data_IF_283030199614
#
_entry.id   IF_283030199614
#
_cell.length_a   1.000
_cell.length_b   1.000
_cell.length_c   1.000
_cell.angle_alpha   90.00
_cell.angle_beta   90.00
_cell.angle_gamma   90.00
#
_symmetry.space_group_name_H-M   'P 1'
#
loop_
_entity.id
_entity.type
_entity.pdbx_description
1 polymer ?
#
# COMPACT_ATOMS: atom_id res chain seq x y z
N UNK A 1 -12.62 41.64 -0.74
CA UNK A 1 -11.58 40.87 -0.26
C UNK A 1 -12.21 39.70 0.45
N UNK A 2 -12.69 39.83 1.60
CA UNK A 2 -13.61 38.74 2.64
C UNK A 2 -14.51 37.77 0.78
N UNK A 3 -15.17 38.05 0.47
CA UNK A 3 -15.64 37.34 -0.43
C UNK A 3 -14.55 36.20 -1.09
N UNK A 4 -14.09 36.86 -1.62
CA UNK A 4 -12.45 36.26 -2.28
C UNK A 4 -12.09 35.09 -1.44
N UNK A 5 -11.65 35.49 -0.75
CA UNK A 5 -11.06 34.37 1.05
C UNK A 5 -12.23 33.08 1.16
N UNK A 6 -13.35 33.39 1.16
CA UNK A 6 -15.11 32.67 1.57
C UNK A 6 -14.72 31.42 0.01
N UNK A 7 -14.52 32.32 -1.52
CA UNK A 7 -14.53 31.34 -2.19
C UNK A 7 -13.02 30.43 -2.31
N UNK A 8 -12.16 30.77 -1.77
CA UNK A 8 -10.88 30.17 -2.04
C UNK A 8 -10.93 29.08 -0.79
N UNK A 9 -11.62 29.46 0.17
CA UNK A 9 -11.70 28.44 1.10
C UNK A 9 -12.97 27.57 0.67
N UNK A 10 -13.40 27.28 0.57
CA UNK A 10 -14.51 26.38 -0.03
C UNK A 10 -13.98 25.67 -0.77
N UNK A 11 -12.89 26.05 -1.87
CA UNK A 11 -12.53 24.99 -3.17
C UNK A 11 -11.22 24.28 -2.13
N UNK A 12 -10.47 25.23 -1.59
CA UNK A 12 -9.54 24.46 -1.09
C UNK A 12 -9.22 23.66 0.24
N UNK A 13 -10.87 23.87 1.24
CA UNK A 13 -10.77 22.89 2.49
C UNK A 13 -11.28 21.63 1.86
N UNK A 14 -12.14 21.31 1.21
CA UNK A 14 -12.57 19.99 0.56
C UNK A 14 -11.32 18.91 0.09
N UNK A 15 -10.76 19.76 -0.85
CA UNK A 15 -9.21 18.91 -1.71
C UNK A 15 -8.68 19.08 -0.10
N UNK A 16 -8.04 19.73 0.50
CA UNK A 16 -7.07 19.03 1.83
C UNK A 16 -7.65 18.01 2.77
N UNK A 17 -9.03 17.87 2.66
CA UNK A 17 -9.95 17.04 3.59
C UNK A 17 -9.81 15.44 2.68
N UNK A 18 -10.18 15.59 1.25
CA UNK A 18 -10.30 14.60 0.67
C UNK A 18 -8.59 14.21 0.19
N UNK A 19 -7.56 14.79 0.57
CA UNK A 19 -6.42 14.67 0.80
C UNK A 19 -5.95 13.79 1.96
N UNK A 20 -6.28 14.00 2.85
CA UNK A 20 -5.94 14.17 4.50
C UNK A 20 -6.78 12.48 4.49
N UNK A 21 -8.13 12.64 3.93
CA UNK A 21 -7.78 11.15 4.31
C UNK A 21 -7.74 9.63 3.86
N UNK A 22 -7.43 10.21 2.71
CA UNK A 22 -6.46 9.20 1.60
C UNK A 22 -5.39 8.99 2.20
N UNK A 23 -4.50 9.55 3.33
CA UNK A 23 -3.34 9.41 3.70
C UNK A 23 -3.07 7.82 4.18
N UNK A 24 -1.75 7.03 3.56
CA UNK A 24 -1.56 6.08 4.36
C UNK A 24 -1.80 5.77 5.68
N UNK A 25 -2.23 5.41 6.41
CA UNK A 25 -2.07 4.97 8.05
C UNK A 25 -0.80 4.26 8.29
N UNK A 26 -0.65 3.35 7.49
CA UNK A 26 0.37 2.30 7.67
C UNK A 26 1.28 2.64 6.20
N UNK A 27 2.92 2.51 7.15
CA UNK A 27 3.91 2.58 6.48
C UNK A 27 4.29 1.23 5.98
N UNK A 28 5.21 1.09 5.20
CA UNK A 28 5.68 -0.38 4.55
C UNK A 28 6.18 -1.33 6.10
N UNK A 29 7.17 -0.51 6.31
CA UNK A 29 7.81 -1.56 7.78
C UNK A 29 6.90 -1.97 8.39
N UNK A 30 5.34 -1.24 8.92
CA UNK A 30 4.63 -1.91 10.07
C UNK A 30 3.70 -2.44 9.00
N UNK A 31 3.53 -2.56 7.61
CA UNK A 31 2.64 -3.03 7.00
C UNK A 31 3.73 -4.83 6.68
N UNK A 32 4.92 -4.40 6.08
CA UNK A 32 5.64 -5.79 6.14
C UNK A 32 5.93 -6.46 7.55
N UNK A 33 5.94 -6.27 8.75
CA UNK A 33 6.15 -6.68 10.05
C UNK A 33 4.68 -7.34 10.23
N UNK A 34 3.24 -6.82 9.62
CA UNK A 34 2.00 -6.98 10.28
C UNK A 34 1.58 -8.55 9.93
N UNK A 35 2.16 -8.45 8.24
CA UNK A 35 1.97 -9.43 7.37
C UNK A 35 3.54 -10.54 7.58
N UNK A 36 4.60 -10.70 8.09
CA UNK A 36 5.37 -11.04 8.52
C UNK A 36 4.74 -11.91 10.30
N UNK A 37 4.45 -11.21 11.15
CA UNK A 37 3.65 -11.97 12.17
C UNK A 37 2.66 -12.40 11.92
N UNK A 38 1.50 -12.31 10.88
CA UNK A 38 0.80 -13.24 10.30
C UNK A 38 1.07 -14.20 10.03
N UNK A 39 1.83 -14.60 8.97
CA UNK A 39 3.11 -16.02 8.64
C UNK A 39 3.37 -16.32 9.53
N UNK A 40 4.20 -15.57 10.53
CA UNK A 40 4.99 -16.37 11.96
C UNK A 40 3.59 -17.34 12.51
N UNK A 41 3.04 -17.03 12.85
CA UNK A 41 1.77 -17.71 13.77
C UNK A 41 1.00 -18.83 13.08
N UNK A 42 1.48 -19.26 11.46
CA UNK A 42 1.41 -20.29 11.14
C UNK A 42 2.60 -21.25 11.39
N UNK A 43 3.61 -21.15 12.48
CA UNK A 43 4.66 -21.59 12.73
C UNK A 43 5.69 -21.59 12.05
N UNK A 44 5.78 -21.26 10.65
CA UNK A 44 6.54 -21.39 9.88
C UNK A 44 7.98 -20.48 9.66
N UNK A 45 9.29 -20.50 9.59
CA UNK A 45 10.07 -19.77 9.52
C UNK A 45 10.04 -18.75 8.01
N UNK A 46 10.15 -17.21 8.62
CA UNK A 46 9.60 -16.59 7.55
C UNK A 46 10.58 -14.67 8.01
N UNK A 47 11.07 -14.65 6.36
CA UNK A 47 11.70 -13.73 6.53
C UNK A 47 11.21 -12.58 5.76
N UNK A 48 11.45 -11.30 6.00
CA UNK A 48 11.28 -10.29 4.89
C UNK A 48 12.26 -10.33 3.61
N UNK A 49 11.58 -10.15 2.60
CA UNK A 49 12.01 -10.46 1.31
C UNK A 49 11.99 -8.96 0.45
N UNK A 50 13.35 -8.20 0.47
CA UNK A 50 13.13 -6.94 -0.34
C UNK A 50 13.81 -7.38 -1.71
N UNK A 51 12.46 -7.50 -2.95
CA UNK A 51 13.45 -7.41 -4.06
C UNK A 51 14.27 -6.19 -4.48
N UNK A 52 14.94 -6.19 -5.11
CA UNK A 52 16.22 -5.29 -5.60
C UNK A 52 15.55 -4.44 -6.30
N UNK A 53 14.55 -4.57 -7.14
CA UNK A 53 13.23 -3.93 -8.06
C UNK A 53 12.15 -3.68 -6.98
N UNK A 54 12.23 -2.84 -6.14
CA UNK A 54 10.56 -2.44 -5.36
C UNK A 54 10.26 -1.79 -6.43
N UNK A 55 8.95 -2.34 -6.96
CA UNK A 55 7.70 -1.51 -7.88
C UNK A 55 6.86 -1.26 -6.43
N UNK A 56 7.10 -0.04 -5.79
CA UNK A 56 5.99 0.80 -5.05
C UNK A 56 4.91 1.38 -5.64
N UNK A 57 4.32 0.56 -6.24
CA UNK A 57 3.10 1.07 -7.13
C UNK A 57 2.06 2.02 -5.86
N UNK A 58 2.86 2.76 -5.51
CA UNK A 58 1.84 4.00 -5.29
C UNK A 58 0.88 4.18 -6.75
N UNK A 59 0.10 3.71 -6.85
CA UNK A 59 -0.79 3.39 -8.58
C UNK A 59 -1.62 4.06 -8.48
N UNK A 60 -1.37 4.50 -9.89
CA UNK A 60 -2.44 4.87 -10.79
C UNK A 60 -3.31 4.30 -11.29
N UNK A 61 -4.02 3.45 -10.97
CA UNK A 61 -5.18 2.23 -11.33
C UNK A 61 -5.44 3.53 -12.60
N UNK A 62 -6.70 2.73 -13.14
CA UNK A 62 -7.27 2.75 -14.55
C UNK A 62 -7.67 4.05 -14.33
N UNK A 63 -7.36 5.41 -15.11
CA UNK A 63 -7.79 6.50 -15.05
C UNK A 63 -9.37 7.02 -14.86
N UNK A 64 -9.31 7.27 -13.61
CA UNK A 64 -11.26 8.12 -13.10
C UNK A 64 -10.28 9.00 -12.14
N UNK A 65 -11.04 9.92 -12.85
CA UNK A 65 -10.63 11.22 -11.92
C UNK A 65 -11.09 12.07 -11.10
N UNK A 66 -11.96 11.00 -10.50
CA UNK A 66 -12.11 10.56 -8.50
C UNK A 66 -11.01 9.58 -8.12
N UNK A 67 -10.73 9.15 -8.64
CA UNK A 67 -9.64 7.81 -7.92
C UNK A 67 -8.68 8.71 -6.67
N UNK A 68 -8.34 9.20 -5.95
CA UNK A 68 -7.05 9.39 -4.93
C UNK A 68 -6.55 8.36 -5.12
N UNK A 69 -5.19 8.53 -5.08
CA UNK A 69 -4.00 7.21 -5.28
C UNK A 69 -4.00 5.72 -5.01
N UNK A 70 -4.20 4.75 -5.53
CA UNK A 70 -4.27 3.64 -4.80
C UNK A 70 -3.16 3.13 -4.63
N UNK A 71 -3.17 3.38 -3.03
CA UNK A 71 -2.18 3.02 -1.90
C UNK A 71 -1.97 1.60 -1.92
N UNK A 72 -1.36 0.49 -2.44
CA UNK A 72 -1.32 -0.92 -2.09
C UNK A 72 0.29 -1.15 -2.40
N UNK A 73 0.66 -1.45 -1.03
CA UNK A 73 2.20 -2.28 -0.88
C UNK A 73 1.92 -3.58 -1.04
N UNK A 74 2.92 -4.18 -1.45
CA UNK A 74 3.00 -5.71 -2.39
C UNK A 74 4.35 -5.98 -1.09
N UNK A 75 4.54 -6.44 -0.55
CA UNK A 75 4.77 -7.21 0.52
C UNK A 75 5.42 -8.79 0.54
N UNK A 76 6.70 -8.71 0.20
CA UNK A 76 7.39 -9.79 -0.51
C UNK A 76 7.85 -10.90 0.81
N UNK A 77 7.54 -11.93 1.51
CA UNK A 77 8.24 -12.70 2.33
C UNK A 77 8.58 -13.97 1.96
N UNK A 78 9.87 -14.45 2.51
CA UNK A 78 9.80 -15.69 2.02
C UNK A 78 10.08 -16.52 3.27
N UNK A 79 9.06 -17.31 3.00
CA UNK A 79 8.56 -18.61 4.08
C UNK A 79 9.09 -19.91 3.69
N UNK A 80 9.86 -20.45 4.56
CA UNK A 80 10.66 -21.92 4.12
C UNK A 80 11.61 -21.27 2.78
N UNK A 81 11.09 -22.28 1.69
CA UNK A 81 11.59 -22.20 0.41
C UNK A 81 10.94 -21.44 -0.46
N UNK A 82 9.67 -21.21 -0.34
CA UNK A 82 8.41 -20.04 -1.21
C UNK A 82 8.59 -19.02 -1.17
N UNK A 83 8.60 -17.86 -2.32
CA UNK A 83 8.32 -16.71 -1.79
C UNK A 83 6.96 -16.23 -2.05
N UNK A 84 6.08 -16.03 -0.73
CA UNK A 84 4.81 -15.30 -0.50
C UNK A 84 4.67 -13.98 -1.27
N UNK A 85 3.94 -13.45 -1.90
CA UNK A 85 3.42 -11.90 -2.15
C UNK A 85 2.32 -11.36 -1.32
N UNK A 86 2.07 -10.38 -0.30
CA UNK A 86 0.75 -10.33 -0.10
C UNK A 86 0.55 -8.44 -0.39
N UNK A 87 -0.31 -8.73 -1.31
CA UNK A 87 -1.19 -6.90 -1.00
C UNK A 87 -1.45 -6.99 0.17
N UNK A 88 -0.84 -5.22 0.67
CA UNK A 88 -1.24 -4.67 1.92
C UNK A 88 -2.22 -3.18 1.36
N UNK A 89 -3.27 -3.14 1.96
CA UNK A 89 -3.81 -1.92 2.19
C UNK A 89 -3.55 -0.78 3.18
N UNK A 90 -2.61 0.16 3.11
CA UNK A 90 -2.04 1.07 3.73
C UNK A 90 -3.59 1.98 4.42
N UNK A 91 -4.42 2.36 4.18
CA UNK A 91 -5.99 2.73 3.94
C UNK A 91 -6.12 1.92 5.66
N UNK A 92 -6.42 1.20 5.72
CA UNK A 92 -7.15 0.38 6.60
C UNK A 92 -6.64 -0.84 7.68
N UNK A 93 -5.26 -0.99 6.70
CA UNK A 93 -4.39 -2.54 7.22
C UNK A 93 -4.76 -3.54 6.69
N UNK A 94 -5.91 -4.16 5.87
CA UNK A 94 -5.81 -4.99 5.09
C UNK A 94 -5.47 -5.62 4.46
N UNK A 95 -5.23 -7.15 4.67
CA UNK A 95 -4.11 -7.51 3.27
C UNK A 95 -4.77 -9.07 2.83
N UNK A 96 -4.23 -9.33 1.27
CA UNK A 96 -4.58 -10.82 0.94
C UNK A 96 -3.31 -11.25 0.36
N UNK A 97 -3.14 -12.47 0.36
CA UNK A 97 -2.44 -13.15 -0.44
C UNK A 97 -2.48 -13.11 -2.00
N UNK A 98 -1.63 -12.62 -2.79
CA UNK A 98 -1.30 -12.50 -3.72
C UNK A 98 -0.90 -14.10 -4.67
N UNK A 99 -2.16 -14.29 -5.12
CA UNK A 99 -2.00 -15.52 -5.86
C UNK A 99 -1.31 -15.29 -7.50
N UNK A 100 -0.94 -14.48 -7.79
CA UNK A 100 -0.77 -14.17 -9.22
C UNK A 100 0.95 -14.35 -9.17
N UNK A 101 1.10 -15.54 -10.38
CA UNK A 101 2.32 -16.12 -10.89
C UNK A 101 3.12 -15.03 -11.38
N UNK A 102 3.60 -13.90 -10.81
CA UNK A 102 4.71 -12.93 -11.12
C UNK A 102 5.92 -13.66 -10.71
N UNK A 103 6.27 -14.54 -11.31
CA UNK A 103 8.03 -15.66 -11.26
C UNK A 103 8.85 -13.88 -11.11
N UNK A 104 9.56 -13.85 -9.85
CA UNK A 104 10.86 -12.84 -10.33
C UNK A 104 11.72 -13.65 -11.15
N UNK A 105 11.13 -13.36 -12.59
CA UNK A 105 12.70 -13.28 -13.36
C UNK A 105 13.66 -12.85 -13.13
N UNK A 106 14.60 -13.56 -12.66
CA UNK A 106 16.53 -13.53 -12.52
C UNK A 106 16.70 -13.70 -13.68
N UNK A 107 16.80 -11.90 -13.90
CA UNK A 107 18.01 -11.79 -15.12
C UNK A 107 19.28 -11.75 -14.20
#
# INVERSE_FOLDING_TARGET
MLITIILTSILLIPVGLIYYVNLPKFTYEEAANKVKDYEAQSGKSVQLHLPTHREDKLGLGEKSFFKTTNHTYYIYLKVENDTVVYKFNPLDGSFEKHSGDRTLNSD
#
